data_IF_057764018652
#
_entry.id   IF_057764018652
#
_cell.length_a   1.000
_cell.length_b   1.000
_cell.length_c   1.000
_cell.angle_alpha   90.00
_cell.angle_beta   90.00
_cell.angle_gamma   90.00
#
_symmetry.space_group_name_H-M   'P 1'
#
loop_
_entity.id
_entity.type
_entity.pdbx_description
1 polymer ?
#
# COMPACT_ATOMS: atom_id res chain seq x y z
N UNK A 1 26.86 57.27 -40.37
CA UNK A 1 28.09 55.96 -39.68
C UNK A 1 27.57 55.65 -38.44
N UNK A 2 27.23 56.83 -37.59
CA UNK A 2 26.92 56.86 -36.37
C UNK A 2 25.04 55.96 -35.95
N UNK A 3 24.41 56.02 -36.88
CA UNK A 3 23.33 55.16 -37.06
C UNK A 3 23.69 53.58 -36.89
N UNK A 4 24.29 53.12 -37.56
CA UNK A 4 24.13 51.23 -37.14
C UNK A 4 25.05 51.24 -35.95
N UNK A 5 25.96 51.59 -34.94
CA UNK A 5 26.50 51.44 -33.73
C UNK A 5 25.33 51.91 -32.83
N UNK A 6 24.64 52.22 -32.72
CA UNK A 6 23.67 52.24 -31.67
C UNK A 6 21.95 51.29 -31.56
N UNK A 7 22.08 50.71 -32.98
CA UNK A 7 21.13 49.68 -32.98
C UNK A 7 22.27 48.20 -32.72
N UNK A 8 23.41 48.15 -32.63
CA UNK A 8 24.13 47.17 -32.46
C UNK A 8 23.87 47.42 -30.66
N UNK A 9 24.32 48.03 -30.02
CA UNK A 9 24.05 48.43 -28.64
C UNK A 9 23.29 47.95 -27.75
N UNK A 10 22.08 48.19 -28.44
CA UNK A 10 20.72 48.18 -27.90
C UNK A 10 20.13 46.34 -28.21
N UNK A 11 20.21 45.42 -29.19
CA UNK A 11 20.83 44.07 -29.66
C UNK A 11 21.36 43.52 -27.91
N UNK A 12 22.94 44.06 -28.03
CA UNK A 12 23.61 43.62 -26.89
C UNK A 12 22.84 43.80 -25.36
N UNK A 13 22.22 44.52 -25.26
CA UNK A 13 22.13 45.26 -24.16
C UNK A 13 20.23 44.30 -23.91
N UNK A 14 19.38 44.02 -25.16
CA UNK A 14 18.08 42.89 -25.31
C UNK A 14 18.66 41.63 -24.98
N UNK A 15 20.34 41.04 -25.12
CA UNK A 15 20.74 40.01 -25.44
C UNK A 15 20.99 39.66 -23.58
N UNK A 16 21.30 40.95 -23.08
CA UNK A 16 22.09 40.58 -21.39
C UNK A 16 20.81 40.20 -20.45
N UNK A 17 19.80 40.78 -20.94
CA UNK A 17 18.54 40.98 -19.53
C UNK A 17 17.67 39.84 -20.40
N UNK A 18 17.95 39.03 -21.25
CA UNK A 18 17.03 37.74 -20.89
C UNK A 18 17.96 36.11 -20.68
N UNK A 19 18.98 36.35 -19.69
CA UNK A 19 19.95 35.54 -19.21
C UNK A 19 19.53 35.27 -17.59
N UNK A 20 18.84 36.06 -17.15
CA UNK A 20 18.50 36.44 -15.17
C UNK A 20 17.23 35.92 -15.14
N UNK A 21 16.98 34.81 -15.87
CA UNK A 21 15.33 33.86 -15.77
C UNK A 21 16.12 32.73 -14.80
N UNK A 22 15.42 32.50 -13.89
CA UNK A 22 15.89 31.78 -12.69
C UNK A 22 16.94 32.18 -12.07
N UNK A 23 17.30 33.24 -11.02
CA UNK A 23 17.90 33.39 -9.75
C UNK A 23 16.93 32.52 -9.22
N UNK A 24 17.50 31.97 -8.38
CA UNK A 24 16.90 31.07 -7.33
C UNK A 24 16.58 32.18 -6.68
N UNK A 25 15.11 32.49 -5.67
CA UNK A 25 14.77 33.11 -4.45
C UNK A 25 15.43 33.18 -3.16
N UNK A 26 16.73 33.33 -2.88
CA UNK A 26 17.38 33.30 -2.05
C UNK A 26 17.09 32.22 -1.27
N UNK A 27 16.79 31.31 -1.50
CA UNK A 27 16.30 30.20 -0.43
C UNK A 27 17.58 29.73 0.45
N UNK A 28 17.62 29.94 1.44
CA UNK A 28 18.34 28.79 2.28
C UNK A 28 18.95 27.79 1.93
N UNK A 29 20.38 27.41 1.34
CA UNK A 29 20.37 26.18 1.15
C UNK A 29 20.87 25.29 2.10
N UNK A 30 19.94 24.40 2.67
CA UNK A 30 19.90 23.64 3.69
C UNK A 30 21.54 22.77 3.55
N UNK A 31 22.30 22.81 4.14
CA UNK A 31 23.56 22.20 3.82
C UNK A 31 23.59 20.53 4.55
N UNK A 32 22.60 19.39 3.26
CA UNK A 32 22.17 18.20 3.93
C UNK A 32 23.28 17.02 3.41
N UNK A 33 23.75 17.18 4.33
CA UNK A 33 25.08 15.55 4.28
C UNK A 33 24.26 14.61 3.72
N UNK A 34 24.84 14.05 2.44
CA UNK A 34 23.82 12.75 1.63
C UNK A 34 24.85 11.73 2.43
N UNK A 35 23.77 10.63 3.31
CA UNK A 35 24.36 9.50 4.07
C UNK A 35 25.54 8.79 3.07
N UNK A 36 26.65 8.10 3.47
CA UNK A 36 27.53 7.01 2.65
C UNK A 36 26.15 5.86 2.63
N UNK A 37 26.07 5.22 1.28
CA UNK A 37 25.43 4.27 0.91
C UNK A 37 23.89 4.24 1.12
N UNK A 38 23.86 6.26 0.67
CA UNK A 38 22.21 6.46 0.68
C UNK A 38 21.43 5.74 -0.37
N UNK A 39 22.01 5.10 -1.80
CA UNK A 39 21.99 4.96 -2.79
C UNK A 39 21.32 2.96 -2.54
N UNK A 40 21.82 2.99 -1.38
CA UNK A 40 21.09 1.73 -0.89
C UNK A 40 19.40 1.51 -0.30
N UNK A 41 18.55 2.00 -0.77
CA UNK A 41 17.40 2.14 -0.07
C UNK A 41 16.97 0.65 0.95
N UNK A 42 17.41 -0.31 0.69
CA UNK A 42 16.41 -1.48 1.72
C UNK A 42 18.40 -2.09 2.25
N UNK A 43 19.33 -1.46 2.31
CA UNK A 43 20.25 -2.39 2.69
C UNK A 43 21.00 -3.06 1.54
N UNK A 44 21.22 -4.37 2.02
CA UNK A 44 21.71 -5.41 0.93
C UNK A 44 20.74 -5.90 0.66
N UNK A 45 19.36 -5.73 0.51
CA UNK A 45 18.32 -6.27 -0.18
C UNK A 45 17.91 -5.49 -1.11
N UNK A 46 18.81 -4.26 -1.97
CA UNK A 46 18.74 -3.39 -2.37
C UNK A 46 19.05 -4.03 -3.89
N UNK A 47 18.42 -3.57 -4.87
CA UNK A 47 18.79 -3.81 -6.23
C UNK A 47 19.04 -3.05 -7.31
N UNK A 48 19.69 -2.92 -8.18
CA UNK A 48 20.42 -2.32 -8.93
C UNK A 48 19.56 -2.58 -10.49
N UNK A 49 18.34 -2.26 -10.66
CA UNK A 49 17.27 -2.70 -11.68
C UNK A 49 16.44 -1.32 -12.52
N UNK A 50 16.77 -0.99 -13.37
CA UNK A 50 15.96 -0.27 -14.42
C UNK A 50 14.99 -0.33 -15.01
N UNK A 51 14.20 -1.73 -15.20
CA UNK A 51 13.38 -2.38 -15.81
C UNK A 51 11.99 -2.43 -14.89
N UNK A 52 10.89 -2.45 -15.75
CA UNK A 52 9.45 -2.36 -14.62
C UNK A 52 8.94 -4.15 -14.03
N UNK A 53 10.04 -4.54 -14.25
CA UNK A 53 10.38 -6.06 -12.88
C UNK A 53 11.26 -6.14 -11.72
N UNK A 54 11.60 -4.16 -11.41
CA UNK A 54 12.66 -4.36 -10.41
C UNK A 54 11.56 -4.55 -8.94
N UNK A 55 10.57 -4.53 -8.85
CA UNK A 55 9.54 -4.97 -7.88
C UNK A 55 9.36 -6.36 -7.71
N UNK A 56 9.32 -7.01 -8.99
CA UNK A 56 9.10 -8.63 -8.87
C UNK A 56 10.50 -9.84 -8.65
N UNK A 57 11.47 -8.84 -8.56
CA UNK A 57 12.78 -9.40 -8.92
C UNK A 57 13.18 -9.62 -7.44
N UNK A 58 13.57 -10.68 -7.04
CA UNK A 58 14.20 -10.94 -5.78
C UNK A 58 15.82 -10.45 -5.62
N UNK A 59 15.95 -10.23 -4.36
CA UNK A 59 17.27 -9.43 -3.49
C UNK A 59 18.11 -10.72 -3.74
N UNK A 60 19.39 -10.02 -4.11
CA UNK A 60 20.76 -10.45 -4.99
C UNK A 60 21.63 -11.82 -4.11
N UNK A 61 21.13 -11.60 -2.42
CA UNK A 61 20.82 -12.57 -1.41
C UNK A 61 20.09 -14.04 -1.97
N UNK A 62 18.96 -13.86 -2.69
CA UNK A 62 18.15 -15.06 -2.73
C UNK A 62 18.76 -15.85 -3.69
N UNK A 63 19.57 -16.71 -3.11
CA UNK A 63 20.50 -17.68 -3.99
C UNK A 63 19.94 -19.70 -2.98
N UNK A 64 20.31 -20.39 -3.56
CA UNK A 64 19.59 -22.00 -3.73
C UNK A 64 18.47 -22.27 -2.94
N UNK A 65 18.29 -23.12 -2.00
CA UNK A 65 16.85 -23.00 -1.61
C UNK A 65 16.23 -22.45 -1.63
N UNK A 66 16.68 -20.81 -0.77
CA UNK A 66 15.46 -19.56 -1.18
C UNK A 66 14.93 -19.11 -2.17
N UNK A 67 16.39 -19.77 -3.60
CA UNK A 67 15.36 -19.03 -4.87
C UNK A 67 14.39 -20.41 -5.35
N UNK A 68 14.39 -21.27 -4.97
CA UNK A 68 13.06 -22.38 -5.30
C UNK A 68 12.33 -22.12 -4.99
N UNK A 69 12.12 -22.03 -3.32
CA UNK A 69 10.75 -21.04 -2.49
C UNK A 69 10.54 -19.69 -3.23
N UNK A 70 11.54 -19.09 -3.50
CA UNK A 70 10.88 -17.47 -3.86
C UNK A 70 10.50 -17.80 -5.49
N UNK A 71 10.96 -18.84 -6.30
CA UNK A 71 10.15 -18.79 -7.65
C UNK A 71 8.57 -19.85 -7.28
N UNK A 72 8.64 -20.18 -6.22
CA UNK A 72 7.47 -21.49 -6.03
C UNK A 72 6.58 -20.29 -5.57
N UNK A 73 6.57 -19.28 -4.62
CA UNK A 73 6.29 -18.26 -4.00
C UNK A 73 5.73 -17.35 -5.05
N UNK A 74 6.29 -16.69 -5.97
CA UNK A 74 6.51 -15.95 -6.80
C UNK A 74 4.98 -16.27 -8.22
N UNK A 75 5.23 -17.78 -8.05
CA UNK A 75 3.85 -18.85 -8.92
C UNK A 75 2.85 -18.65 -8.27
N UNK A 76 2.56 -19.22 -7.10
CA UNK A 76 1.53 -19.21 -6.00
C UNK A 76 0.90 -17.60 -5.80
N UNK A 77 1.31 -16.60 -5.94
CA UNK A 77 1.24 -15.31 -5.82
C UNK A 77 0.56 -15.20 -7.03
N UNK A 78 0.98 -15.20 -8.29
CA UNK A 78 0.00 -14.89 -9.34
C UNK A 78 -1.29 -16.21 -10.11
N UNK A 79 -0.87 -17.51 -9.18
CA UNK A 79 -1.67 -18.31 -9.79
C UNK A 79 -3.25 -17.70 -9.18
N UNK A 80 -4.46 -17.94 -10.63
CA UNK A 80 -5.38 -17.81 -10.37
C UNK A 80 -5.87 -18.87 -9.98
N UNK A 81 -6.93 -18.52 -8.96
CA UNK A 81 -7.97 -19.50 -8.49
C UNK A 81 -9.07 -19.61 -8.98
N UNK A 82 -9.38 -20.41 -9.02
CA UNK A 82 -10.41 -20.70 -9.80
C UNK A 82 -11.86 -21.41 -9.02
N UNK A 83 -12.98 -21.46 -9.25
CA UNK A 83 -14.20 -22.84 -8.14
C UNK A 83 -13.71 -23.93 -8.84
N UNK A 84 -13.04 -24.09 -9.66
CA UNK A 84 -12.87 -25.85 -10.64
C UNK A 84 -11.58 -26.26 -10.00
N UNK A 85 -10.51 -25.65 -9.19
CA UNK A 85 -9.19 -26.61 -9.31
C UNK A 85 -9.49 -27.66 -8.11
N UNK A 86 -10.58 -28.46 -7.93
CA UNK A 86 -10.61 -29.18 -6.76
C UNK A 86 -11.08 -29.31 -5.56
N UNK A 87 -11.46 -30.32 -5.15
CA UNK A 87 -12.25 -29.97 -3.48
C UNK A 87 -10.86 -29.79 -2.88
N UNK A 88 -11.01 -28.77 -1.95
CA UNK A 88 -10.11 -27.71 -1.64
C UNK A 88 -9.19 -27.05 -2.26
N UNK A 89 -9.44 -26.38 -3.30
CA UNK A 89 -8.39 -25.61 -4.02
C UNK A 89 -8.92 -24.48 -4.89
N UNK A 90 -9.90 -24.26 -4.57
CA UNK A 90 -10.73 -22.99 -5.47
C UNK A 90 -11.08 -21.41 -4.47
N UNK A 91 -11.81 -20.80 -5.51
CA UNK A 91 -12.01 -19.33 -4.68
C UNK A 91 -13.38 -20.16 -3.77
N UNK A 92 -13.61 -19.02 -2.68
CA UNK A 92 -14.81 -19.07 -1.75
C UNK A 92 -15.93 -19.04 -2.69
N UNK A 93 -17.15 -19.14 -2.23
CA UNK A 93 -18.09 -19.00 -2.82
C UNK A 93 -18.72 -17.51 -3.23
N UNK A 94 -17.94 -16.71 -2.48
CA UNK A 94 -18.01 -15.15 -2.86
C UNK A 94 -16.26 -15.03 -2.18
N UNK A 95 -16.09 -13.92 -3.25
CA UNK A 95 -14.47 -13.34 -3.37
C UNK A 95 -14.48 -11.97 -4.15
N UNK A 96 -13.58 -10.94 -3.40
CA UNK A 96 -12.80 -9.90 -4.26
C UNK A 96 -12.13 -9.46 -5.05
N UNK A 97 -11.26 -10.57 -5.15
CA UNK A 97 -9.97 -11.02 -5.93
C UNK A 97 -10.37 -12.46 -6.54
N UNK A 98 -9.31 -13.12 -7.22
CA UNK A 98 -8.85 -14.25 -7.45
C UNK A 98 -7.35 -14.73 -7.61
N UNK A 99 -6.55 -13.76 -7.57
CA UNK A 99 -4.94 -13.90 -6.99
C UNK A 99 -4.19 -12.79 -6.43
N UNK A 100 -3.57 -13.00 -5.53
CA UNK A 100 -2.48 -11.71 -5.00
C UNK A 100 -2.41 -10.59 -6.06
N UNK A 101 -1.63 -11.45 -7.25
CA UNK A 101 -1.51 -10.74 -8.46
C UNK A 101 -1.98 -9.91 -9.26
N UNK A 102 -3.39 -10.04 -8.87
CA UNK A 102 -4.51 -9.55 -9.62
C UNK A 102 -4.86 -8.00 -9.35
N UNK A 103 -4.35 -8.12 -8.00
CA UNK A 103 -4.50 -6.77 -7.16
C UNK A 103 -3.59 -5.96 -6.60
N UNK A 104 -2.03 -6.92 -7.00
CA UNK A 104 -0.67 -6.15 -6.51
C UNK A 104 0.61 -6.31 -7.53
N UNK A 105 -0.19 -6.10 -9.14
CA UNK A 105 0.56 -6.39 -10.56
C UNK A 105 2.28 -5.97 -9.63
N UNK A 106 2.93 -7.38 -10.76
CA UNK A 106 4.44 -7.60 -10.56
C UNK A 106 4.83 -6.84 -8.97
N UNK A 107 4.04 -7.32 -7.67
CA UNK A 107 4.11 -7.35 -6.36
C UNK A 107 4.12 -5.48 -5.73
N UNK A 108 3.93 -4.77 -7.22
CA UNK A 108 3.69 -3.20 -6.87
C UNK A 108 2.30 -2.73 -6.32
N UNK A 109 1.63 -1.64 -6.68
CA UNK A 109 0.29 -1.35 -6.71
C UNK A 109 -0.20 -1.26 -8.28
N UNK A 110 -1.44 -1.41 -8.48
CA UNK A 110 -1.92 -1.26 -9.63
C UNK A 110 -2.47 -0.07 -9.74
N UNK A 111 -3.04 0.55 -11.04
CA UNK A 111 -3.46 1.54 -11.28
C UNK A 111 -5.20 1.36 -10.85
N UNK A 112 -5.40 2.71 -9.76
CA UNK A 112 -6.87 2.36 -9.91
C UNK A 112 -8.01 2.46 -11.28
N UNK A 113 -8.96 1.64 -11.23
CA UNK A 113 -9.67 1.56 -12.29
C UNK A 113 -11.00 2.19 -12.09
N UNK A 114 -11.67 3.38 -13.19
CA UNK A 114 -12.49 3.85 -12.89
C UNK A 114 -13.83 2.77 -13.61
N UNK A 115 -14.75 2.65 -12.82
CA UNK A 115 -15.58 1.81 -12.63
C UNK A 115 -16.24 2.39 -14.52
N UNK A 116 -16.33 3.68 -14.64
CA UNK A 116 -16.68 4.25 -15.57
C UNK A 116 -16.31 4.00 -17.09
N UNK A 117 -14.92 3.50 -17.16
CA UNK A 117 -14.07 3.26 -18.44
C UNK A 117 -14.28 1.78 -18.86
N UNK A 118 -15.35 1.06 -17.69
CA UNK A 118 -15.62 -0.26 -18.54
C UNK A 118 -16.98 -0.11 -18.91
N UNK A 119 -18.07 0.73 -19.20
CA UNK A 119 -18.82 1.09 -19.47
C UNK A 119 -20.08 0.68 -18.23
N UNK A 120 -21.42 1.62 -18.25
CA UNK A 120 -22.39 1.20 -17.34
C UNK A 120 -22.88 -0.57 -16.84
N UNK A 121 -23.10 -0.94 -16.13
CA UNK A 121 -22.64 -2.23 -15.97
C UNK A 121 -21.74 -2.99 -16.94
N UNK A 122 -20.83 -3.28 -16.93
CA UNK A 122 -19.30 -3.55 -16.52
C UNK A 122 -19.11 -4.05 -15.00
N UNK A 123 -19.16 -5.32 -14.57
CA UNK A 123 -19.04 -5.67 -13.46
C UNK A 123 -18.14 -6.14 -13.34
N UNK A 124 -16.67 -5.34 -13.89
CA UNK A 124 -15.30 -5.76 -14.31
C UNK A 124 -14.62 -6.06 -13.18
N UNK A 125 -13.75 -7.29 -12.72
CA UNK A 125 -12.56 -6.78 -11.52
C UNK A 125 -12.20 -5.78 -11.54
N UNK A 126 -12.01 -4.77 -10.10
CA UNK A 126 -11.24 -3.64 -9.82
C UNK A 126 -10.40 -4.44 -9.00
N UNK A 127 -9.22 -3.77 -9.10
CA UNK A 127 -7.79 -3.91 -8.13
C UNK A 127 -7.98 -3.21 -7.14
N UNK A 128 -9.47 -2.77 -6.78
CA UNK A 128 -8.94 -1.37 -5.40
C UNK A 128 -10.37 -2.62 -5.22
N UNK A 129 -10.40 -2.58 -3.23
CA UNK A 129 -11.08 -3.46 -2.62
C UNK A 129 -11.41 -2.35 -1.61
N UNK A 130 -13.20 -2.66 -1.21
CA UNK A 130 -13.97 -1.95 -1.10
C UNK A 130 -13.97 -2.59 0.51
N UNK A 131 -13.56 -1.75 1.35
CA UNK A 131 -13.99 -1.94 2.63
C UNK A 131 -15.37 -1.48 3.12
N UNK A 132 -15.89 -2.40 3.95
CA UNK A 132 -17.41 -2.08 4.62
C UNK A 132 -17.05 -1.77 6.11
N UNK A 133 -17.93 -1.09 6.66
CA UNK A 133 -17.89 -1.18 8.10
C UNK A 133 -19.39 -0.71 8.55
N UNK A 134 -19.55 -0.85 9.90
CA UNK A 134 -20.82 -0.23 10.58
C UNK A 134 -20.65 1.13 10.63
N UNK A 135 -21.74 2.25 10.93
CA UNK A 135 -21.73 3.33 10.78
C UNK A 135 -21.04 3.86 11.57
N UNK A 136 -20.43 2.88 13.14
CA UNK A 136 -19.37 3.45 14.12
C UNK A 136 -17.92 2.98 13.48
N UNK A 137 -17.95 2.31 12.58
CA UNK A 137 -16.44 2.46 12.00
C UNK A 137 -15.70 1.05 12.52
N UNK A 138 -17.03 -0.41 13.27
CA UNK A 138 -16.15 -1.55 13.32
C UNK A 138 -16.38 -2.29 11.85
N UNK A 139 -16.23 -3.13 11.86
CA UNK A 139 -16.01 -4.25 10.96
C UNK A 139 -17.03 -5.51 11.10
N UNK A 140 -18.09 -5.91 10.13
CA UNK A 140 -18.86 -6.36 10.00
C UNK A 140 -18.05 -8.12 10.18
N UNK A 141 -18.06 -9.06 11.42
CA UNK A 141 -17.42 -10.08 11.84
C UNK A 141 -17.90 -11.14 10.66
N UNK A 142 -19.24 -11.38 10.59
CA UNK A 142 -19.67 -12.16 9.38
C UNK A 142 -19.14 -12.25 7.70
N UNK A 143 -19.07 -11.06 7.46
CA UNK A 143 -18.70 -10.74 6.04
C UNK A 143 -17.28 -10.36 5.91
N UNK A 144 -16.74 -9.88 7.21
CA UNK A 144 -15.50 -10.07 6.75
C UNK A 144 -14.75 -8.74 7.01
N UNK A 145 -13.61 -7.92 6.21
CA UNK A 145 -13.02 -6.38 6.28
C UNK A 145 -13.82 -5.78 4.79
N UNK A 146 -13.80 -6.71 3.80
CA UNK A 146 -13.98 -6.48 2.16
C UNK A 146 -15.34 -6.76 1.95
N UNK A 147 -16.40 -5.71 0.56
CA UNK A 147 -17.35 -6.63 0.07
C UNK A 147 -16.30 -7.55 -0.65
N UNK A 148 -17.17 -8.83 -1.10
CA UNK A 148 -17.13 -9.88 -1.87
C UNK A 148 -17.94 -9.45 -3.19
N UNK A 149 -17.67 -8.75 -3.83
CA UNK A 149 -18.69 -8.00 -5.18
C UNK A 149 -18.55 -9.30 -6.47
N UNK A 150 -17.97 -10.04 -6.19
CA UNK A 150 -17.41 -11.99 -6.98
C UNK A 150 -18.25 -12.76 -6.42
N UNK A 151 -18.57 -13.84 -7.44
CA UNK A 151 -18.99 -14.79 -6.70
C UNK A 151 -18.98 -16.36 -7.64
N UNK A 152 -18.92 -17.29 -7.14
CA UNK A 152 -18.53 -18.65 -8.45
C UNK A 152 -20.20 -18.60 -8.30
N UNK A 153 -19.92 -19.55 -9.80
CA UNK A 153 -21.31 -19.76 -10.48
C UNK A 153 -22.34 -20.44 -9.68
N UNK A 154 -23.48 -20.12 -9.67
CA UNK A 154 -24.39 -20.41 -9.01
C UNK A 154 -24.58 -19.84 -7.43
N UNK A 155 -23.87 -19.15 -7.17
CA UNK A 155 -24.02 -18.09 -5.70
C UNK A 155 -23.68 -16.87 -6.24
N UNK A 156 -24.57 -15.46 -5.89
CA UNK A 156 -24.90 -14.27 -5.46
C UNK A 156 -23.82 -13.86 -4.82
N UNK A 157 -22.87 -12.77 -5.61
CA UNK A 157 -22.16 -11.73 -4.31
C UNK A 157 -22.69 -11.26 -3.43
N UNK A 158 -21.89 -10.87 -2.30
CA UNK A 158 -22.89 -9.89 -1.16
C UNK A 158 -23.22 -9.00 -1.71
N UNK A 159 -22.98 -7.82 -2.44
CA UNK A 159 -23.51 -6.59 -3.41
C UNK A 159 -22.66 -6.66 -4.51
N UNK A 160 -23.12 -4.74 -5.03
CA UNK A 160 -22.19 -4.56 -6.17
C UNK A 160 -22.08 -3.04 -5.57
N UNK A 161 -21.07 -2.57 -6.37
CA UNK A 161 -20.84 -0.84 -5.77
C UNK A 161 -20.98 -0.06 -7.01
N UNK A 162 -21.49 0.67 -6.64
CA UNK A 162 -21.95 1.54 -8.03
C UNK A 162 -20.78 2.72 -7.05
N UNK A 163 -20.90 3.56 -8.33
CA UNK A 163 -19.77 5.10 -8.22
C UNK A 163 -20.30 6.19 -8.92
N UNK A 164 -20.58 7.35 -8.24
CA UNK A 164 -20.44 8.63 -8.85
C UNK A 164 -19.17 9.24 -9.14
N UNK A 165 -18.66 9.90 -9.89
CA UNK A 165 -17.75 10.94 -10.24
C UNK A 165 -18.10 12.61 -10.30
N UNK A 166 -17.68 13.54 -9.59
CA UNK A 166 -17.67 14.44 -9.71
C UNK A 166 -16.33 15.76 -10.09
N UNK A 167 -16.10 16.43 -10.86
CA UNK A 167 -14.57 16.93 -11.05
C UNK A 167 -14.69 18.59 -10.83
N UNK A 168 -13.79 18.93 -9.58
CA UNK A 168 -13.72 20.27 -9.64
C UNK A 168 -12.12 20.48 -10.70
N UNK A 169 -12.16 21.83 -11.16
CA UNK A 169 -11.60 22.56 -11.59
C UNK A 169 -10.66 23.37 -10.63
N UNK A 170 -9.34 23.24 -10.20
CA UNK A 170 -8.85 24.40 -9.29
C UNK A 170 -7.21 25.25 -10.35
N UNK A 171 -6.47 26.35 -9.37
CA UNK A 171 -5.98 27.25 -10.25
C UNK A 171 -4.81 27.54 -9.64
N UNK A 172 -3.38 26.70 -9.95
CA UNK A 172 -2.22 27.12 -8.97
C UNK A 172 -2.27 28.44 -9.16
N UNK A 173 -0.97 28.63 -8.20
CA UNK A 173 -0.63 30.76 -8.00
C UNK A 173 -0.09 31.05 -9.47
N UNK A 174 0.72 30.13 -10.55
CA UNK A 174 0.71 30.53 -11.38
C UNK A 174 -0.30 30.76 -13.03
N UNK A 175 -1.38 30.25 -12.20
CA UNK A 175 -2.59 30.65 -13.35
C UNK A 175 -2.84 29.55 -13.92
N UNK A 176 -1.49 28.50 -13.57
CA UNK A 176 -1.82 26.58 -14.17
C UNK A 176 -3.27 26.36 -13.84
N UNK A 177 -4.54 25.52 -14.45
CA UNK A 177 -5.70 25.03 -14.42
C UNK A 177 -5.10 23.47 -13.62
N UNK A 178 -5.53 23.01 -13.15
CA UNK A 178 -6.20 20.87 -12.76
C UNK A 178 -7.14 21.08 -12.26
N UNK A 179 -7.71 19.86 -12.81
CA UNK A 179 -9.07 18.95 -12.12
C UNK A 179 -8.77 18.05 -11.31
N UNK A 180 -9.59 18.00 -10.46
CA UNK A 180 -9.53 16.80 -9.18
C UNK A 180 -10.93 16.38 -9.53
N UNK A 181 -10.58 14.77 -9.60
CA UNK A 181 -11.83 13.30 -9.39
C UNK A 181 -12.07 13.17 -8.39
N UNK A 182 -13.76 14.15 -7.76
CA UNK A 182 -13.77 13.00 -6.40
C UNK A 182 -14.82 11.77 -6.99
N UNK A 183 -14.80 10.65 -6.67
CA UNK A 183 -15.60 9.42 -6.67
C UNK A 183 -16.44 9.64 -5.19
N UNK A 184 -17.81 9.36 -5.54
CA UNK A 184 -18.86 9.04 -4.49
C UNK A 184 -19.03 7.50 -4.88
N UNK A 185 -18.77 6.70 -3.45
CA UNK A 185 -18.80 5.02 -3.69
C UNK A 185 -19.92 4.86 -2.85
N UNK A 186 -21.49 3.81 -3.65
CA UNK A 186 -22.39 3.55 -3.24
C UNK A 186 -22.36 1.86 -3.10
N UNK A 187 -23.30 1.04 -2.35
CA UNK A 187 -23.47 -0.20 -2.38
C UNK A 187 -24.60 -0.12 -3.27
N UNK A 188 -25.04 -0.63 -4.41
CA UNK A 188 -26.42 -0.65 -5.61
C UNK A 188 -26.86 -0.88 -5.43
N UNK A 189 -26.26 -2.81 -5.14
CA UNK A 189 -27.88 -4.01 -5.15
C UNK A 189 -26.56 -4.74 -4.18
N UNK A 190 -27.41 -4.75 -2.72
CA UNK A 190 -26.88 -6.26 -1.56
C UNK A 190 -28.03 -7.23 -1.82
N UNK A 191 -27.47 -8.31 -1.96
CA UNK A 191 -27.89 -9.77 -1.70
C UNK A 191 -27.48 -10.21 -0.19
N UNK A 192 -27.16 -9.95 0.62
CA UNK A 192 -26.61 -10.20 1.64
C UNK A 192 -27.71 -10.22 2.60
N UNK A 193 -28.29 -11.35 3.49
CA UNK A 193 -29.44 -11.20 4.52
C UNK A 193 -29.38 -10.46 5.63
N UNK A 194 -28.48 -10.21 6.36
CA UNK A 194 -28.26 -9.89 7.64
C UNK A 194 -28.41 -7.86 8.21
N UNK A 195 -28.08 -7.70 7.30
CA UNK A 195 -27.23 -6.14 7.21
C UNK A 195 -27.79 -5.15 5.79
N UNK A 196 -28.24 -3.90 6.00
CA UNK A 196 -28.76 -3.52 5.15
C UNK A 196 -27.87 -2.03 4.63
N UNK A 197 -27.43 -2.16 3.24
CA UNK A 197 -26.91 -0.90 3.08
C UNK A 197 -26.92 0.36 3.20
N UNK A 198 -27.88 0.92 4.01
CA UNK A 198 -28.21 1.71 4.75
C UNK A 198 -27.72 1.88 6.47
N UNK A 199 -27.40 0.56 6.91
CA UNK A 199 -26.37 0.81 7.92
C UNK A 199 -25.02 0.30 7.81
N UNK A 200 -24.64 0.37 6.56
CA UNK A 200 -23.16 0.19 5.89
C UNK A 200 -22.54 1.82 6.10
N UNK A 201 -21.56 2.22 5.90
CA UNK A 201 -20.07 2.74 5.27
C UNK A 201 -19.21 1.81 4.50
N UNK A 202 -18.86 2.26 2.65
CA UNK A 202 -18.15 1.57 2.31
C UNK A 202 -16.83 2.31 2.18
N UNK A 203 -16.21 1.98 2.00
CA UNK A 203 -14.65 3.17 0.97
C UNK A 203 -13.54 2.50 0.32
N UNK A 204 -13.27 2.74 -0.19
CA UNK A 204 -12.25 2.22 -1.18
C UNK A 204 -10.82 2.52 -1.26
N UNK A 205 -10.07 1.63 -1.07
CA UNK A 205 -8.50 1.42 -1.00
C UNK A 205 -8.08 0.74 -1.79
N UNK A 206 -6.73 1.39 -2.64
CA UNK A 206 -5.74 0.90 -3.07
C UNK A 206 -4.55 -0.03 -3.03
N UNK A 207 -4.73 -1.20 -3.27
CA UNK A 207 -3.72 -1.86 -2.89
C UNK A 207 -2.36 -1.75 -2.01
N UNK A 208 -2.04 -1.89 -1.73
CA UNK A 208 -0.03 -1.53 -1.30
C UNK A 208 0.58 -2.44 -2.02
N UNK A 209 1.71 -1.87 -2.34
CA UNK A 209 2.71 -2.19 -2.69
C UNK A 209 3.50 -3.35 -1.79
N UNK A 210 4.09 -4.02 -1.87
CA UNK A 210 5.23 -5.63 -1.12
C UNK A 210 6.07 -5.29 -1.03
N UNK A 211 6.72 -4.87 -2.31
CA UNK A 211 8.25 -4.57 -2.38
C UNK A 211 8.49 -3.67 -0.73
N UNK A 212 9.66 -4.59 -0.28
CA UNK A 212 10.49 -3.67 1.05
C UNK A 212 9.47 -4.34 2.02
N UNK A 213 8.38 -5.60 1.72
CA UNK A 213 8.23 -5.87 3.33
C UNK A 213 8.66 -6.04 3.94
N UNK A 214 9.74 -7.35 4.11
CA UNK A 214 10.67 -8.10 4.72
C UNK A 214 11.71 -6.90 5.29
N UNK A 215 11.97 -5.80 4.89
CA UNK A 215 12.63 -4.65 5.75
C UNK A 215 12.13 -3.95 6.98
N UNK A 216 10.11 -3.52 6.78
CA UNK A 216 9.46 -3.35 7.36
C UNK A 216 8.97 -4.43 8.31
N UNK A 217 9.33 -5.26 8.47
CA UNK A 217 8.85 -6.76 9.11
C UNK A 217 10.02 -6.71 10.35
N UNK A 218 11.41 -6.55 9.72
CA UNK A 218 12.48 -6.65 10.14
C UNK A 218 12.83 -5.35 11.39
N UNK A 219 12.22 -4.31 11.36
CA UNK A 219 12.27 -2.80 11.55
C UNK A 219 12.32 -2.85 12.95
N UNK A 220 13.42 -2.18 13.85
CA UNK A 220 13.57 -2.07 15.00
C UNK A 220 12.47 -1.53 15.77
N UNK A 221 11.61 -2.24 16.72
CA UNK A 221 10.12 -1.29 17.31
C UNK A 221 10.88 -0.22 17.79
N UNK A 222 11.55 -0.34 19.02
CA UNK A 222 12.40 0.66 20.03
C UNK A 222 12.37 2.09 18.98
N UNK A 223 12.78 1.80 17.85
CA UNK A 223 12.88 3.08 17.08
C UNK A 223 12.11 3.50 16.74
N UNK A 224 11.26 3.02 15.99
CA UNK A 224 8.97 3.86 15.87
C UNK A 224 8.58 4.31 17.16
N UNK A 225 9.24 3.52 18.31
CA UNK A 225 8.37 4.06 19.48
C UNK A 225 8.90 5.46 19.60
N UNK A 226 10.23 5.81 19.78
CA UNK A 226 10.73 6.83 20.11
C UNK A 226 10.52 7.39 19.02
N UNK A 227 10.15 7.39 18.13
CA UNK A 227 9.68 8.74 16.75
C UNK A 227 8.56 9.03 17.08
N UNK A 228 7.91 8.32 17.98
CA UNK A 228 6.40 8.19 18.53
C UNK A 228 6.28 9.05 19.29
N UNK A 229 7.21 9.08 20.51
CA UNK A 229 7.57 10.26 21.14
C UNK A 229 7.99 11.28 21.17
N UNK A 230 8.61 11.42 19.55
CA UNK A 230 8.65 12.96 19.20
C UNK A 230 8.09 13.34 18.58
N UNK A 231 7.39 12.81 17.64
CA UNK A 231 6.01 13.10 16.88
C UNK A 231 5.21 13.68 16.67
N UNK A 232 5.08 14.85 17.72
CA UNK A 232 3.97 16.23 17.89
C UNK A 232 4.79 17.46 17.51
N UNK A 233 3.98 17.68 16.57
CA UNK A 233 4.58 19.19 15.76
C UNK A 233 3.16 19.95 15.73
N UNK A 234 2.70 20.47 16.95
CA UNK A 234 1.32 20.99 17.34
C UNK A 234 1.66 22.50 15.85
N UNK A 235 2.61 23.47 15.53
CA UNK A 235 2.56 24.37 14.74
C UNK A 235 2.12 23.94 13.55
N UNK A 236 2.32 22.58 13.22
CA UNK A 236 1.96 21.70 11.72
C UNK A 236 0.78 21.33 11.77
N UNK A 237 0.38 21.01 12.93
CA UNK A 237 -0.89 20.15 13.58
C UNK A 237 -0.55 19.07 12.81
N UNK A 238 0.77 18.36 13.05
CA UNK A 238 1.16 16.63 13.11
C UNK A 238 1.42 16.30 14.85
N UNK A 239 0.71 15.09 14.32
CA UNK A 239 0.68 14.23 15.45
C UNK A 239 1.07 12.60 15.29
N UNK A 240 2.50 12.16 15.75
CA UNK A 240 2.12 10.58 15.52
C UNK A 240 2.12 9.85 16.34
N UNK A 241 1.13 8.74 16.33
CA UNK A 241 1.36 7.25 17.08
C UNK A 241 1.49 6.11 16.79
N UNK A 242 1.94 4.92 17.41
CA UNK A 242 1.95 3.78 17.38
C UNK A 242 0.58 3.22 17.55
N UNK A 243 0.33 2.16 16.26
CA UNK A 243 -1.31 1.50 16.35
C UNK A 243 -0.09 0.07 16.99
N UNK A 244 -0.98 -0.55 18.24
CA UNK A 244 -0.59 -1.50 19.00
C UNK A 244 -1.72 -2.83 18.35
N UNK A 245 -1.62 -3.79 17.53
CA UNK A 245 -2.09 -5.12 17.58
C UNK A 245 -2.18 -6.29 18.58
N UNK A 246 -2.61 -6.89 18.22
CA UNK A 246 -2.85 -8.44 19.13
C UNK A 246 -2.78 -9.48 17.75
N UNK A 247 -2.31 -9.80 17.81
CA UNK A 247 -1.95 -10.93 16.56
C UNK A 247 -1.17 -12.28 17.55
N UNK A 248 -1.91 -13.42 17.06
CA UNK A 248 -1.42 -14.78 17.34
C UNK A 248 -1.32 -14.44 19.11
N UNK A 249 -2.01 -13.66 19.70
CA UNK A 249 -1.98 -13.33 21.49
C UNK A 249 -0.68 -13.02 21.82
N UNK A 250 0.17 -12.16 21.13
CA UNK A 250 1.39 -11.32 21.02
C UNK A 250 0.89 -10.13 21.33
N UNK A 251 1.13 -9.13 21.63
CA UNK A 251 0.75 -7.78 21.75
C UNK A 251 2.30 -7.20 21.03
N UNK A 252 2.11 -6.38 19.45
CA UNK A 252 2.57 -6.38 18.68
C UNK A 252 2.54 -4.54 18.19
N UNK A 253 4.05 -4.22 17.66
CA UNK A 253 3.48 -2.85 16.94
C UNK A 253 2.99 -3.67 15.70
N UNK A 254 2.15 -2.52 15.01
CA UNK A 254 1.84 -2.75 13.83
C UNK A 254 2.57 -2.19 13.06
N UNK A 255 2.88 -2.57 11.33
CA UNK A 255 3.24 -1.68 11.02
C UNK A 255 3.06 -2.21 9.13
N UNK A 256 2.53 -3.01 9.31
CA UNK A 256 1.70 -3.10 7.87
C UNK A 256 -0.03 -2.70 7.35
N UNK A 257 -0.31 -2.55 6.53
CA UNK A 257 -1.59 -2.35 5.85
C UNK A 257 -1.68 -0.55 6.27
N UNK A 258 -2.91 -0.36 5.70
CA UNK A 258 -2.99 1.27 5.38
C UNK A 258 -3.38 2.08 6.87
N UNK A 259 -3.49 1.13 7.84
CA UNK A 259 -3.45 1.84 9.55
C UNK A 259 -2.45 1.19 10.06
N UNK A 260 -1.48 0.43 9.91
CA UNK A 260 -0.53 -0.35 10.63
C UNK A 260 -1.12 -1.32 11.57
N UNK A 261 -1.73 -1.58 11.04
CA UNK A 261 -3.28 -2.93 11.63
C UNK A 261 -2.72 -4.19 11.68
N UNK A 262 -1.96 -4.35 10.80
CA UNK A 262 -1.08 -5.90 11.02
C UNK A 262 0.54 -5.87 11.56
N UNK A 263 1.23 -6.95 12.21
CA UNK A 263 2.65 -6.87 13.25
C UNK A 263 3.59 -7.70 11.96
N UNK A 264 2.72 -8.34 11.24
CA UNK A 264 3.70 -9.40 10.52
C UNK A 264 2.87 -9.24 9.07
N UNK A 265 3.34 -10.37 8.00
CA UNK A 265 2.70 -10.53 6.61
C UNK A 265 1.20 -11.22 7.30
N UNK A 266 0.60 -10.89 6.44
CA UNK A 266 -0.84 -10.92 6.16
C UNK A 266 -1.31 -12.03 5.19
N UNK A 267 -0.45 -13.33 4.30
CA UNK A 267 -0.68 -13.90 3.30
C UNK A 267 -1.95 -14.86 3.73
N UNK A 268 -1.81 -15.22 4.87
CA UNK A 268 -3.34 -15.94 5.09
C UNK A 268 -4.48 -15.17 5.03
N UNK A 269 -4.24 -14.03 5.83
CA UNK A 269 -5.34 -13.31 5.80
C UNK A 269 -6.34 -12.75 4.18
N UNK A 270 -5.24 -12.69 3.52
CA UNK A 270 -5.53 -11.98 2.27
C UNK A 270 -5.89 -13.52 1.15
N UNK A 271 -5.51 -14.66 1.62
CA UNK A 271 -6.52 -15.83 0.90
C UNK A 271 -7.50 -15.92 1.67
N UNK A 272 -7.99 -15.85 2.61
CA UNK A 272 -9.09 -16.01 3.32
C UNK A 272 -9.97 -15.16 2.77
N UNK A 273 -9.84 -13.56 3.16
CA UNK A 273 -10.70 -12.07 3.33
C UNK A 273 -10.80 -12.14 1.58
N UNK A 274 -9.89 -11.90 0.92
CA UNK A 274 -10.17 -11.55 -1.06
C UNK A 274 -10.75 -12.45 -1.46
N UNK A 275 -10.00 -13.87 -1.09
CA UNK A 275 -10.33 -14.63 -2.02
C UNK A 275 -11.66 -15.96 -1.46
N UNK A 276 -11.67 -15.73 -0.59
CA UNK A 276 -12.37 -17.23 -0.10
C UNK A 276 -11.06 -18.56 0.25
N UNK A 277 -10.77 -18.37 0.34
CA UNK A 277 -9.53 -19.52 -0.24
C UNK A 277 -9.17 -19.52 1.74
N UNK A 278 -9.34 -21.29 1.62
CA UNK A 278 -9.15 -21.43 3.11
C UNK A 278 -7.66 -22.16 3.33
N UNK A 279 -7.00 -21.41 4.51
CA UNK A 279 -6.01 -21.96 5.21
C UNK A 279 -5.80 -22.70 6.51
N UNK A 280 -4.84 -22.71 6.91
CA UNK A 280 -4.68 -23.76 8.51
C UNK A 280 -4.44 -22.32 9.47
N UNK A 281 -4.62 -21.19 8.91
CA UNK A 281 -5.10 -19.85 10.10
C UNK A 281 -6.39 -19.31 9.92
N UNK A 282 -7.02 -19.81 8.42
CA UNK A 282 -8.24 -19.54 8.14
C UNK A 282 -9.32 -20.23 7.96
N UNK A 283 -9.50 -21.56 8.74
CA UNK A 283 -9.98 -22.98 8.19
C UNK A 283 -10.57 -22.72 7.41
N UNK A 284 -12.00 -21.55 8.26
CA UNK A 284 -13.71 -21.44 7.96
C UNK A 284 -13.47 -19.86 7.04
N UNK A 285 -14.52 -20.30 6.04
CA UNK A 285 -14.64 -19.03 5.19
C UNK A 285 -15.44 -18.34 5.93
N UNK A 286 -15.27 -16.77 5.74
CA UNK A 286 -15.53 -15.35 6.91
C UNK A 286 -16.67 -14.60 5.97
N UNK A 287 -17.60 -15.80 5.76
CA UNK A 287 -19.66 -15.10 5.06
C UNK A 287 -20.56 -15.98 6.07
N UNK A 288 -20.34 -16.24 6.85
CA UNK A 288 -21.09 -16.62 7.84
C UNK A 288 -22.82 -16.41 7.90
N UNK A 289 -22.41 -14.80 7.62
CA UNK A 289 -23.91 -14.00 7.68
C UNK A 289 -24.90 -14.03 6.02
N UNK A 290 -24.31 -14.80 5.27
CA UNK A 290 -25.37 -15.24 3.97
C UNK A 290 -25.60 -16.64 3.33
N UNK A 291 -26.85 -16.61 3.86
CA UNK A 291 -27.49 -17.78 3.58
C UNK A 291 -27.36 -18.22 1.94
N UNK A 292 -27.35 -17.95 0.91
CA UNK A 292 -26.50 -17.84 -0.61
C UNK A 292 -25.13 -18.69 -0.52
N UNK A 293 -24.53 -18.23 0.69
CA UNK A 293 -23.26 -18.75 0.57
C UNK A 293 -23.01 -20.52 1.53
N UNK A 294 -24.10 -20.52 2.45
CA UNK A 294 -24.37 -21.33 3.03
C UNK A 294 -25.21 -22.93 1.86
N UNK A 295 -25.75 -22.01 1.19
CA UNK A 295 -26.41 -23.16 -0.14
C UNK A 295 -24.94 -23.06 -0.76
N UNK A 296 -24.26 -22.80 -1.02
CA UNK A 296 -22.91 -22.32 -1.88
C UNK A 296 -22.04 -23.20 -1.53
N UNK A 297 -22.23 -23.97 -0.23
CA UNK A 297 -21.30 -25.09 0.47
C UNK A 297 -22.07 -25.78 0.40
N UNK A 298 -23.36 -25.72 0.27
CA UNK A 298 -24.03 -27.28 0.42
C UNK A 298 -24.55 -27.97 -1.03
N UNK A 299 -23.46 -27.60 -1.65
CA UNK A 299 -23.35 -27.82 -3.21
C UNK A 299 -22.33 -28.92 -3.11
N UNK A 300 -21.87 -29.67 -2.04
CA UNK A 300 -20.89 -30.81 -1.80
C UNK A 300 -19.62 -30.04 -1.78
N UNK A 301 -18.99 -29.17 -1.36
CA UNK A 301 -17.51 -28.57 -0.93
C UNK A 301 -17.27 -28.56 0.51
N UNK A 302 -16.87 -29.46 0.84
CA UNK A 302 -16.40 -30.38 1.76
C UNK A 302 -14.96 -29.24 2.51
N UNK A 303 -15.89 -29.22 3.54
CA UNK A 303 -14.46 -27.96 4.18
C UNK A 303 -13.42 -29.16 4.76
N UNK A 304 -13.12 -30.50 4.47
CA UNK A 304 -12.49 -31.34 5.13
C UNK A 304 -10.99 -30.84 4.63
N UNK A 305 -10.69 -30.57 3.62
CA UNK A 305 -9.36 -29.79 3.24
C UNK A 305 -9.11 -28.71 2.66
N UNK A 306 -7.90 -28.07 3.30
CA UNK A 306 -7.57 -26.84 3.13
C UNK A 306 -7.10 -26.46 1.64
N UNK A 307 -7.63 -25.38 1.27
CA UNK A 307 -7.40 -25.28 -0.14
C UNK A 307 -6.09 -24.65 -0.55
N UNK A 308 -5.01 -23.89 0.44
CA UNK A 308 -3.76 -23.84 0.68
C UNK A 308 -3.30 -24.95 1.52
N UNK A 309 -1.97 -24.90 1.35
CA UNK A 309 -1.01 -25.74 2.17
C UNK A 309 -0.20 -24.97 3.09
N UNK A 310 0.14 -24.79 4.06
CA UNK A 310 1.06 -24.41 5.33
C UNK A 310 2.12 -24.26 4.58
N UNK A 311 2.93 -24.61 3.92
CA UNK A 311 3.99 -24.78 3.06
C UNK A 311 4.01 -23.90 1.83
N UNK A 312 3.04 -23.56 1.26
CA UNK A 312 2.44 -22.66 0.16
C UNK A 312 2.06 -21.57 0.31
N UNK A 313 1.96 -21.12 1.58
CA UNK A 313 1.76 -19.94 2.51
C UNK A 313 3.52 -19.46 3.11
N UNK A 314 3.38 -20.46 3.87
CA UNK A 314 5.30 -19.99 3.94
C UNK A 314 6.04 -19.69 2.44
N UNK A 315 6.10 -20.61 1.20
CA UNK A 315 6.37 -20.24 0.31
C UNK A 315 6.23 -18.48 0.04
N UNK A 316 4.94 -18.62 -0.74
CA UNK A 316 4.55 -16.43 -0.71
C UNK A 316 4.88 -15.68 0.19
N UNK A 317 4.90 -16.28 1.80
CA UNK A 317 5.47 -15.24 2.71
C UNK A 317 7.55 -14.67 2.24
N UNK A 318 7.80 -15.84 2.19
CA UNK A 318 9.31 -16.08 1.85
C UNK A 318 9.57 -15.17 0.50
N UNK A 319 8.50 -15.13 -0.54
CA UNK A 319 8.97 -14.56 -1.57
C UNK A 319 8.49 -12.95 -1.42
N UNK A 320 7.35 -12.61 -0.63
CA UNK A 320 7.13 -10.87 -0.60
C UNK A 320 8.23 -10.77 0.79
N UNK A 321 9.07 -11.04 1.66
CA UNK A 321 9.70 -10.81 2.10
C UNK A 321 11.43 -10.79 1.67
N UNK A 322 11.66 -11.49 0.35
CA UNK A 322 12.44 -11.50 0.15
C UNK A 322 12.71 -10.43 -1.90
N UNK A 323 11.70 -10.02 -1.62
CA UNK A 323 11.94 -9.17 -3.22
C UNK A 323 12.90 -7.92 -2.94
N UNK A 324 13.57 -7.93 -3.80
CA UNK A 324 14.35 -6.72 -4.13
C UNK A 324 13.93 -5.40 -3.61
N UNK A 325 14.42 -5.12 -3.77
CA UNK A 325 14.34 -2.96 -3.66
C UNK A 325 14.72 -2.44 -4.78
N UNK A 326 14.25 -1.56 -5.34
CA UNK A 326 15.44 -0.60 -6.34
C UNK A 326 16.14 0.16 -5.52
N UNK A 327 17.10 0.72 -5.79
CA UNK A 327 18.09 1.52 -5.15
C UNK A 327 17.68 2.79 -5.67
N UNK A 328 18.07 3.80 -5.00
CA UNK A 328 17.16 5.09 -5.08
C UNK A 328 18.55 5.88 -6.35
N UNK A 329 18.12 6.72 -7.38
CA UNK A 329 18.87 6.66 -8.26
C UNK A 329 19.11 8.10 -8.61
N UNK A 330 20.28 8.21 -9.12
CA UNK A 330 21.49 9.67 -9.00
C UNK A 330 21.05 10.56 -7.90
N UNK A 331 22.25 9.65 -7.16
CA UNK A 331 22.06 10.57 -5.63
C UNK A 331 22.88 11.65 -4.91
N UNK A 332 24.04 11.47 -6.23
CA UNK A 332 24.78 12.66 -6.89
C UNK A 332 24.15 13.82 -8.00
N UNK A 333 23.12 13.76 -8.09
CA UNK A 333 22.89 14.69 -9.01
C UNK A 333 22.17 16.13 -8.38
N UNK A 334 22.63 16.66 -8.97
CA UNK A 334 22.33 18.05 -8.31
C UNK A 334 20.87 18.82 -8.45
N UNK A 335 20.27 18.01 -8.89
CA UNK A 335 18.61 18.51 -9.05
C UNK A 335 17.88 17.22 -8.28
N UNK A 336 18.32 15.96 -8.11
CA UNK A 336 17.60 14.93 -6.84
C UNK A 336 18.57 15.63 -5.34
N UNK A 337 19.16 16.19 -5.24
CA UNK A 337 20.14 17.13 -4.28
C UNK A 337 19.45 18.14 -3.96
N UNK A 338 18.73 19.32 -4.63
CA UNK A 338 17.69 19.78 -4.33
C UNK A 338 16.78 19.63 -3.92
N UNK A 339 16.01 18.52 -4.90
CA UNK A 339 14.75 18.24 -4.70
C UNK A 339 15.24 17.56 -2.96
N UNK A 340 15.52 16.73 -2.49
CA UNK A 340 16.05 16.66 -1.42
C UNK A 340 15.71 17.49 0.26
N UNK A 341 16.94 18.69 -0.66
CA UNK A 341 16.39 19.95 0.28
C UNK A 341 14.92 20.81 0.49
N UNK A 342 14.43 20.39 -0.72
CA UNK A 342 13.06 21.12 -0.93
C UNK A 342 12.16 20.02 0.29
N UNK A 343 12.05 18.83 0.15
CA UNK A 343 11.59 17.89 1.08
C UNK A 343 11.77 17.83 2.43
N UNK A 344 13.08 18.61 3.10
CA UNK A 344 13.24 19.02 4.09
C UNK A 344 12.60 20.67 4.49
N UNK A 345 12.54 21.61 3.74
CA UNK A 345 12.29 22.73 3.51
C UNK A 345 10.38 22.29 3.74
N UNK A 346 9.61 21.89 3.04
CA UNK A 346 8.80 21.42 3.49
C UNK A 346 8.00 20.77 4.38
N UNK A 347 9.03 20.25 5.21
CA UNK A 347 9.01 19.70 6.29
C UNK A 347 8.30 18.51 6.30
N UNK A 348 8.15 17.82 4.75
CA UNK A 348 7.92 16.60 5.04
C UNK A 348 8.44 15.37 5.56
N UNK A 349 9.55 15.07 6.01
CA UNK A 349 10.76 14.57 6.85
C UNK A 349 9.97 14.45 7.99
N UNK A 350 8.73 15.62 8.32
CA UNK A 350 8.14 14.79 9.39
C UNK A 350 7.69 14.13 10.17
N UNK A 351 7.13 13.26 8.86
CA UNK A 351 6.47 12.16 9.06
C UNK A 351 7.15 11.33 8.39
N UNK A 352 8.15 11.75 6.97
CA UNK A 352 8.50 10.53 6.24
C UNK A 352 10.09 10.73 6.34
N UNK A 353 10.51 10.33 7.82
CA UNK A 353 11.87 9.96 8.32
C UNK A 353 12.54 9.50 7.15
N UNK A 354 13.76 10.05 7.05
CA UNK A 354 14.41 9.07 5.66
C UNK A 354 15.20 8.04 5.96
N UNK A 355 15.24 7.72 7.22
CA UNK A 355 16.71 6.34 7.56
C UNK A 355 15.81 6.05 9.02
N UNK A 356 15.92 4.41 9.02
CA UNK A 356 15.83 3.70 10.10
C UNK A 356 16.62 2.58 9.87
N UNK A 357 16.58 1.79 10.97
CA UNK A 357 16.91 0.45 11.11
C UNK A 357 16.50 -0.76 11.33
N UNK A 358 16.75 -1.77 11.06
CA UNK A 358 16.01 -3.42 10.98
C UNK A 358 17.23 -3.53 12.67
N UNK A 359 16.18 -4.63 13.11
CA UNK A 359 16.80 -5.52 14.16
C UNK A 359 17.64 -5.97 13.95
N UNK A 360 19.08 -6.53 15.14
CA UNK A 360 19.76 -7.39 14.79
C UNK A 360 20.13 -8.85 13.92
N UNK A 361 20.82 -8.61 13.45
CA UNK A 361 20.92 -9.81 12.50
C UNK A 361 20.78 -11.40 13.25
N UNK A 362 19.39 -11.81 12.39
CA UNK A 362 19.45 -13.69 13.20
C UNK A 362 18.04 -12.98 13.64
N UNK A 363 17.80 -12.04 13.91
CA UNK A 363 16.46 -11.86 14.89
C UNK A 363 15.73 -12.94 13.86
N UNK A 364 14.78 -13.36 15.37
CA UNK A 364 13.44 -13.94 14.63
C UNK A 364 12.45 -13.32 13.86
N UNK A 365 11.20 -13.07 13.50
CA UNK A 365 10.19 -11.80 12.83
C UNK A 365 8.87 -12.98 13.48
N UNK A 366 8.28 -11.99 13.56
CA UNK A 366 6.66 -12.28 14.62
C UNK A 366 6.37 -13.24 13.80
N UNK A 367 6.58 -13.68 12.53
CA UNK A 367 5.76 -14.93 11.69
C UNK A 367 6.77 -16.04 11.73
N UNK A 368 7.69 -16.03 12.96
CA UNK A 368 8.39 -17.00 13.47
C UNK A 368 9.78 -17.67 12.24
N UNK A 369 9.91 -16.52 10.94
CA UNK A 369 10.67 -16.70 10.32
C UNK A 369 12.22 -16.19 10.64
N UNK A 370 13.38 -16.57 9.86
CA UNK A 370 15.05 -16.40 10.43
C UNK A 370 15.20 -15.59 9.09
N UNK A 371 15.28 -14.54 8.75
CA UNK A 371 16.56 -14.49 7.69
C UNK A 371 17.27 -13.33 7.98
N UNK A 372 18.39 -13.71 7.91
CA UNK A 372 19.72 -13.06 8.78
C UNK A 372 19.96 -11.94 7.26
N UNK A 373 19.54 -11.88 6.28
CA UNK A 373 20.03 -10.89 5.53
C UNK A 373 19.13 -9.05 5.63
N UNK A 374 17.98 -9.47 6.16
CA UNK A 374 17.18 -8.68 6.63
C UNK A 374 17.67 -7.58 8.14
N UNK A 375 18.12 -8.39 9.09
CA UNK A 375 19.24 -7.60 10.30
C UNK A 375 20.02 -7.07 10.15
N UNK A 376 20.13 -6.23 11.08
CA UNK A 376 21.33 -5.01 10.91
C UNK A 376 21.46 -4.16 9.68
N UNK A 377 20.32 -3.93 9.33
CA UNK A 377 20.22 -3.22 7.92
C UNK A 377 20.21 -1.33 8.16
N UNK A 378 20.54 -0.66 7.42
CA UNK A 378 20.18 0.79 7.04
C UNK A 378 19.15 1.10 6.04
N UNK A 379 18.13 1.55 6.28
CA UNK A 379 17.53 1.59 5.37
C UNK A 379 16.98 3.01 5.02
N UNK A 380 16.05 3.50 3.93
CA UNK A 380 15.90 4.35 3.85
C UNK A 380 14.63 4.35 3.21
N UNK A 381 13.03 4.06 4.06
CA UNK A 381 11.87 3.98 3.80
C UNK A 381 11.37 5.34 3.19
N UNK A 382 11.71 6.60 3.98
CA UNK A 382 10.84 7.71 3.86
C UNK A 382 9.59 7.20 4.56
N UNK A 383 9.58 7.47 5.67
CA UNK A 383 7.84 6.52 6.52
C UNK A 383 8.31 6.61 7.96
N UNK A 384 7.71 7.20 8.89
CA UNK A 384 8.00 6.84 10.43
C UNK A 384 7.13 5.50 10.61
N UNK A 385 5.91 5.21 10.03
CA UNK A 385 5.55 4.04 10.16
C UNK A 385 4.47 4.28 11.41
N UNK A 386 4.33 5.50 11.11
CA UNK A 386 2.95 6.55 12.63
C UNK A 386 1.86 6.08 12.10
N UNK A 387 0.40 6.00 12.94
CA UNK A 387 -0.61 6.93 12.64
C UNK A 387 -1.00 8.23 12.74
N UNK A 388 -0.93 8.59 11.41
CA UNK A 388 -1.78 10.53 11.67
C UNK A 388 -2.68 10.96 11.45
N UNK A 389 -3.30 11.87 12.38
CA UNK A 389 -4.53 12.24 11.72
C UNK A 389 -5.07 13.49 10.47
N UNK A 390 -5.14 12.42 9.68
CA UNK A 390 -5.45 13.44 8.10
C UNK A 390 -6.95 13.89 7.94
N UNK A 391 -7.50 14.47 8.95
CA UNK A 391 -9.10 14.72 9.19
C UNK A 391 -10.17 14.28 9.11
N UNK A 392 -10.72 15.04 9.73
CA UNK A 392 -11.80 13.97 10.46
C UNK A 392 -13.21 13.89 10.06
N UNK A 393 -13.36 14.80 8.39
CA UNK A 393 -14.47 14.68 7.68
C UNK A 393 -14.53 13.96 6.88
N UNK A 394 -15.72 12.91 6.74
CA UNK A 394 -16.06 11.38 6.13
C UNK A 394 -16.09 12.20 4.82
N UNK A 395 -15.19 11.62 3.91
CA UNK A 395 -15.25 11.69 2.22
C UNK A 395 -15.20 13.40 2.21
N UNK A 396 -14.90 14.27 2.85
CA UNK A 396 -14.62 15.41 2.64
C UNK A 396 -13.56 16.01 2.40
N UNK A 397 -12.82 17.21 3.11
CA UNK A 397 -11.18 17.80 3.33
C UNK A 397 -10.66 17.07 3.53
N UNK A 398 -10.99 16.04 4.77
CA UNK A 398 -10.38 15.13 5.42
C UNK A 398 -9.98 13.66 4.61
N UNK A 399 -9.62 12.92 4.71
CA UNK A 399 -9.24 11.43 4.58
C UNK A 399 -9.67 10.30 5.54
N UNK A 400 -11.05 10.53 6.22
CA UNK A 400 -11.63 10.15 7.12
C UNK A 400 -12.30 8.76 6.39
N UNK A 401 -12.14 7.58 5.94
CA UNK A 401 -12.69 6.58 5.80
C UNK A 401 -13.69 6.12 6.52
N UNK A 402 -14.13 6.65 7.83
CA UNK A 402 -14.74 5.89 9.16
C UNK A 402 -14.39 4.27 8.90
N UNK A 403 -13.20 3.62 9.10
CA UNK A 403 -13.18 2.26 9.23
C UNK A 403 -12.38 2.17 10.04
N UNK A 404 -12.57 1.10 11.55
CA UNK A 404 -11.68 1.49 12.44
C UNK A 404 -10.70 0.27 12.35
N UNK A 405 -9.62 0.21 13.01
CA UNK A 405 -8.79 -1.17 12.78
C UNK A 405 -7.68 -0.91 13.97
N UNK A 406 -7.80 -2.33 14.57
CA UNK A 406 -6.88 -2.15 16.18
C UNK A 406 -7.57 -1.07 16.73
N UNK A 407 -6.25 0.00 17.27
CA UNK A 407 -6.92 1.18 17.63
C UNK A 407 -6.82 2.66 17.12
N UNK A 408 -6.64 2.14 15.46
CA UNK A 408 -6.34 3.57 14.39
C UNK A 408 -7.92 4.24 13.85
N UNK A 409 -7.82 4.77 14.09
CA UNK A 409 -9.65 5.37 13.98
C UNK A 409 -9.86 5.45 12.06
N UNK A 410 -11.24 5.88 12.01
CA UNK A 410 -11.70 6.22 10.75
C UNK A 410 -10.43 7.19 10.07
N UNK A 411 -10.01 8.44 10.43
CA UNK A 411 -9.03 9.43 9.93
C UNK A 411 -7.75 9.37 10.04
N UNK A 412 -7.39 8.02 10.97
CA UNK A 412 -5.76 7.99 10.84
C UNK A 412 -5.62 6.70 10.21
N UNK A 413 -4.33 7.16 9.53
CA UNK A 413 -3.62 6.65 8.21
C UNK A 413 -2.16 6.50 8.53
N UNK A 414 -1.53 5.17 8.65
CA UNK A 414 0.20 5.06 8.34
C UNK A 414 0.46 5.84 7.15
N UNK A 415 2.07 6.49 7.92
CA UNK A 415 2.70 6.94 6.82
C UNK A 415 3.36 5.88 5.82
N UNK A 416 3.01 6.30 4.76
CA UNK A 416 2.99 5.28 3.45
C UNK A 416 4.62 5.70 3.10
N UNK A 417 5.26 4.38 3.25
CA UNK A 417 6.86 4.60 2.15
C UNK A 417 6.80 5.51 0.81
N UNK A 418 8.02 6.36 1.07
CA UNK A 418 7.76 6.87 -0.44
C UNK A 418 8.77 6.21 -1.61
N UNK A 419 9.25 5.23 -0.66
CA UNK A 419 10.47 4.50 -1.74
C UNK A 419 9.44 4.00 -2.77
N UNK A 420 10.17 4.43 -4.23
CA UNK A 420 8.97 4.11 -5.40
C UNK A 420 8.11 4.53 -5.94
N UNK A 421 7.61 5.96 -5.25
CA UNK A 421 6.78 6.75 -5.75
C UNK A 421 7.40 7.78 -6.58
N UNK A 422 8.99 7.80 -7.02
CA UNK A 422 9.62 8.36 -7.58
C UNK A 422 9.30 8.49 -9.24
N UNK A 423 8.78 6.94 -9.43
CA UNK A 423 9.06 6.36 -10.79
C UNK A 423 7.39 6.29 -11.26
N UNK A 424 6.65 6.59 -10.68
CA UNK A 424 5.27 7.65 -11.74
C UNK A 424 5.21 8.53 -12.57
#
# INVERSE_FOLDING_TARGET
MMNRLMRYSCLLLCLSAGLTACDDDGIDVLDIEIPEGYALSAGTSTIFMNSSKAYDSPADWVSGVYNSRFNDGDGLYDDVRTSSNGMGGGLGPVYAGYSCGSCHRNAGRTKPTLWSEGGSGSYGFSSMLVYISRKNGAFFQDYGRVLHDQAIYGVKPEGKLSVEYTYETFTFPDGEKYELCRPAYSISEWYADSIKPEDMFCTVRIPLRHVGMGQMMALEPTEIEALAAKSNYPEYGISGRCNYITERGVRSLGLSGNKAQHADLTVELGFSSDMGVTNSRYPEEICEGQSQVNQGSMMGLSYAQLDVSTEDMEDVDLYMQSLGVPARRNVNDPQVIRGEQNFYKAKCHLCHVTTLHTKPRGSVLLNGTRLPWLGSQTIHPYSDFLLHDMGSEIMGVGLNDNYVSGLARGNEWRTTPLLSLIHI
#
